data_IF_887165693310
#
_entry.id   IF_887165693310
#
_cell.length_a   1.000
_cell.length_b   1.000
_cell.length_c   1.000
_cell.angle_alpha   90.00
_cell.angle_beta   90.00
_cell.angle_gamma   90.00
#
_symmetry.space_group_name_H-M   'P 1'
#
loop_
_entity.id
_entity.type
_entity.pdbx_description
1 polymer ?
#
# COMPACT_ATOMS: atom_id res chain seq x y z
N UNK A 1 -11.90 -24.49 -2.00
CA UNK A 1 -13.04 -23.71 -1.95
C UNK A 1 -11.74 -22.52 -0.45
N UNK A 2 -11.96 -22.74 0.64
CA UNK A 2 -11.46 -21.66 1.59
C UNK A 2 -9.93 -20.79 1.02
N UNK A 3 -9.01 -21.86 0.24
CA UNK A 3 -8.36 -20.98 -0.33
C UNK A 3 -8.53 -20.20 -1.99
N UNK A 4 -9.53 -20.22 -2.51
CA UNK A 4 -10.10 -19.35 -3.48
C UNK A 4 -10.83 -18.03 -2.92
N UNK A 5 -10.77 -18.41 -1.85
CA UNK A 5 -11.72 -17.32 -0.59
C UNK A 5 -10.15 -16.39 -0.66
N UNK A 6 -9.26 -16.48 -0.52
CA UNK A 6 -7.96 -16.09 -0.26
C UNK A 6 -7.47 -14.81 -1.18
N UNK A 7 -7.65 -15.57 -2.68
CA UNK A 7 -7.55 -14.42 -3.65
C UNK A 7 -8.61 -13.49 -3.92
N UNK A 8 -9.74 -13.48 -3.44
CA UNK A 8 -10.80 -12.55 -3.31
C UNK A 8 -10.71 -11.61 -1.99
N UNK A 9 -9.86 -11.68 -0.85
CA UNK A 9 -9.54 -11.28 0.14
C UNK A 9 -7.97 -10.52 -0.25
N UNK A 10 -7.54 -11.16 -1.23
CA UNK A 10 -6.08 -10.50 -1.83
C UNK A 10 -6.54 -9.31 -2.32
N UNK A 11 -7.21 -9.67 -3.52
CA UNK A 11 -7.73 -8.66 -5.24
C UNK A 11 -8.63 -7.51 -4.29
N UNK A 12 -9.69 -7.72 -2.84
CA UNK A 12 -10.27 -6.53 -2.26
C UNK A 12 -9.01 -5.84 -1.62
N UNK A 13 -8.18 -6.57 -0.88
CA UNK A 13 -6.98 -5.95 -0.10
C UNK A 13 -6.00 -4.42 -1.01
N UNK A 14 -5.88 -4.97 -2.43
CA UNK A 14 -5.33 -4.19 -3.14
C UNK A 14 -5.96 -3.32 -4.23
N UNK A 15 -7.59 -3.60 -3.99
CA UNK A 15 -8.39 -2.53 -4.25
C UNK A 15 -7.98 -1.55 -3.39
N UNK A 16 -8.67 -1.96 -1.98
CA UNK A 16 -8.85 -1.26 -1.03
C UNK A 16 -7.50 -0.05 -1.09
N UNK A 17 -5.68 -0.61 -1.33
CA UNK A 17 -4.68 -0.01 -1.29
C UNK A 17 -5.16 1.08 -2.41
N UNK A 18 -5.40 0.74 -4.02
CA UNK A 18 -5.79 1.33 -5.03
C UNK A 18 -6.55 2.94 -4.65
N UNK A 19 -7.97 2.32 -4.08
CA UNK A 19 -8.63 2.99 -3.37
C UNK A 19 -8.17 4.55 -2.47
N UNK A 20 -7.49 4.02 -1.96
CA UNK A 20 -6.50 4.84 -0.55
C UNK A 20 -5.77 5.63 -1.60
N UNK A 21 -4.99 5.58 -2.73
CA UNK A 21 -4.51 6.52 -3.59
C UNK A 21 -5.78 7.41 -4.34
N UNK A 22 -6.57 6.55 -4.64
CA UNK A 22 -7.79 7.54 -5.53
C UNK A 22 -7.95 8.89 -4.50
N UNK A 23 -8.46 8.67 -2.99
CA UNK A 23 -8.92 8.78 -2.33
C UNK A 23 -7.95 10.03 -1.86
N UNK A 24 -6.75 9.78 -1.99
CA UNK A 24 -5.71 11.13 -1.63
C UNK A 24 -5.37 11.59 -3.07
N UNK A 25 -5.46 10.86 -4.03
CA UNK A 25 -5.06 11.51 -5.51
C UNK A 25 -6.28 13.13 -6.06
N UNK A 26 -7.53 12.56 -5.49
CA UNK A 26 -8.80 13.22 -5.74
C UNK A 26 -8.86 14.12 -4.49
N UNK A 27 -8.03 14.20 -3.32
CA UNK A 27 -8.43 15.07 -2.06
C UNK A 27 -9.52 14.76 -1.17
N UNK A 28 -9.58 13.78 -1.56
CA UNK A 28 -11.03 12.76 -0.44
C UNK A 28 -10.29 12.56 1.12
N UNK A 29 -9.22 12.52 1.27
CA UNK A 29 -8.74 11.86 2.69
C UNK A 29 -9.18 12.86 3.55
N UNK A 30 -9.78 13.40 3.23
CA UNK A 30 -10.36 14.16 4.83
C UNK A 30 -11.86 14.67 4.57
N UNK A 31 -12.71 14.05 3.43
CA UNK A 31 -13.78 14.62 2.87
C UNK A 31 -14.87 13.87 4.35
N UNK A 32 -14.64 12.73 4.72
CA UNK A 32 -15.53 12.27 5.85
C UNK A 32 -14.84 12.60 7.31
N UNK A 33 -14.18 13.47 7.18
CA UNK A 33 -13.05 14.04 8.50
C UNK A 33 -11.88 12.98 8.87
N UNK A 34 -11.80 13.62 10.67
CA UNK A 34 -11.23 12.06 11.27
C UNK A 34 -12.02 11.34 12.02
N UNK A 35 -13.53 11.80 11.55
CA UNK A 35 -14.53 10.50 12.15
C UNK A 35 -14.76 9.16 11.62
N UNK A 36 -14.07 8.41 13.10
CA UNK A 36 -13.93 6.69 12.59
C UNK A 36 -14.64 6.55 14.08
N UNK A 37 -15.66 5.10 13.54
CA UNK A 37 -16.26 5.00 12.74
C UNK A 37 -16.96 6.25 12.11
N UNK A 38 -17.11 6.04 10.78
CA UNK A 38 -18.05 6.83 9.65
C UNK A 38 -19.37 6.04 9.37
N UNK A 39 -20.34 6.32 10.39
CA UNK A 39 -21.50 5.31 9.43
C UNK A 39 -22.82 5.75 8.78
N UNK A 40 -23.01 7.40 9.08
CA UNK A 40 -23.99 7.69 8.54
C UNK A 40 -23.79 7.91 6.94
N UNK A 41 -24.99 7.35 6.31
CA UNK A 41 -25.39 7.41 4.90
C UNK A 41 -24.05 6.82 4.10
N UNK A 42 -23.33 6.26 4.59
CA UNK A 42 -22.21 5.67 3.47
C UNK A 42 -22.50 4.59 2.60
N UNK A 43 -23.26 4.29 2.39
CA UNK A 43 -23.89 3.40 1.45
C UNK A 43 -24.61 4.52 0.43
N UNK A 44 -24.88 6.07 0.56
CA UNK A 44 -25.63 6.42 -0.61
C UNK A 44 -23.93 7.59 -1.01
N UNK A 45 -23.32 7.65 -0.18
CA UNK A 45 -22.07 8.15 -0.30
C UNK A 45 -21.45 7.01 -1.19
N UNK A 46 -21.36 5.88 -1.30
CA UNK A 46 -21.04 4.98 -1.89
C UNK A 46 -21.55 4.85 -3.65
N UNK A 47 -23.09 5.03 -3.25
CA UNK A 47 -23.77 4.94 -4.28
C UNK A 47 -23.48 5.96 -5.45
N UNK A 48 -23.18 7.40 -4.83
CA UNK A 48 -22.40 8.57 -5.47
C UNK A 48 -21.14 8.62 -6.01
N UNK A 49 -20.26 7.61 -5.87
CA UNK A 49 -19.15 6.75 -5.90
C UNK A 49 -18.10 8.20 -5.68
N UNK A 50 -18.01 8.13 -4.02
CA UNK A 50 -17.54 8.48 -3.21
C UNK A 50 -16.50 7.79 -2.95
N UNK A 51 -15.08 7.80 -3.27
CA UNK A 51 -14.03 7.06 -3.30
C UNK A 51 -13.87 6.25 -1.52
N UNK A 52 -13.51 7.59 -0.71
CA UNK A 52 -13.69 7.47 0.63
C UNK A 52 -14.62 6.87 1.27
N UNK A 53 -15.74 6.65 0.87
CA UNK A 53 -17.21 5.32 1.39
C UNK A 53 -16.72 4.40 0.44
N UNK A 54 -16.49 4.39 -0.68
CA UNK A 54 -16.29 2.47 -1.02
C UNK A 54 -15.01 2.31 -0.95
N UNK A 55 -13.81 3.40 -0.20
CA UNK A 55 -12.37 2.23 0.32
C UNK A 55 -12.90 1.75 1.83
N UNK A 56 -13.61 2.92 2.84
CA UNK A 56 -14.01 2.15 4.20
C UNK A 56 -15.14 1.25 3.75
N UNK A 57 -16.15 1.06 2.84
CA UNK A 57 -16.88 -0.20 2.48
C UNK A 57 -16.01 -1.60 2.29
N UNK A 58 -15.01 -1.45 1.37
CA UNK A 58 -13.83 -2.09 0.93
C UNK A 58 -12.86 -2.69 1.98
N UNK A 59 -11.90 -2.17 3.00
CA UNK A 59 -11.69 -2.46 3.78
C UNK A 59 -12.54 -3.31 4.83
N UNK A 60 -13.69 -3.10 5.40
CA UNK A 60 -14.39 -3.51 6.07
C UNK A 60 -15.33 -4.74 5.38
N UNK A 61 -15.12 -4.83 4.83
CA UNK A 61 -15.15 -6.68 3.96
C UNK A 61 -13.79 -7.35 4.14
N UNK A 62 -12.57 -6.37 3.78
CA UNK A 62 -11.91 -7.40 3.98
C UNK A 62 -11.27 -7.79 5.10
N UNK A 63 -12.11 -7.44 6.52
CA UNK A 63 -11.81 -7.72 7.55
C UNK A 63 -12.77 -8.61 8.26
N UNK A 64 -13.98 -8.28 7.33
CA UNK A 64 -14.64 -9.33 7.63
C UNK A 64 -14.38 -10.71 7.36
N UNK A 65 -14.31 -11.22 6.13
CA UNK A 65 -13.65 -11.82 5.35
C UNK A 65 -11.94 -12.64 6.24
N UNK A 66 -11.29 -11.51 6.93
CA UNK A 66 -9.92 -12.02 7.19
C UNK A 66 -10.43 -12.56 9.47
N UNK A 67 -11.28 -12.17 9.34
CA UNK A 67 -12.11 -12.66 10.75
C UNK A 67 -12.68 -13.78 10.77
N UNK A 68 -13.42 -14.50 9.11
CA UNK A 68 -13.88 -15.45 9.02
C UNK A 68 -12.84 -16.66 9.00
N UNK A 69 -11.63 -15.84 8.27
CA UNK A 69 -10.32 -16.96 8.07
C UNK A 69 -9.59 -17.61 9.53
N UNK A 70 -9.64 -16.60 10.74
CA UNK A 70 -9.24 -16.98 11.63
C UNK A 70 -10.66 -17.68 12.58
N UNK A 71 -11.71 -17.81 12.54
CA UNK A 71 -12.61 -18.41 13.15
C UNK A 71 -12.56 -20.05 12.32
N UNK A 72 -12.44 -19.78 11.05
CA UNK A 72 -12.96 -21.28 10.29
C UNK A 72 -11.77 -22.06 10.45
N UNK A 73 -10.72 -21.40 9.93
CA UNK A 73 -8.94 -21.88 9.25
C UNK A 73 -7.92 -21.63 10.14
N UNK A 74 -7.74 -21.71 12.08
CA UNK A 74 -7.09 -20.83 12.59
C UNK A 74 -5.85 -21.44 12.29
N UNK A 75 -4.63 -20.76 12.02
CA UNK A 75 -3.42 -21.48 11.33
C UNK A 75 -2.56 -19.50 12.21
N UNK A 76 -0.82 -20.11 11.32
CA UNK A 76 -0.39 -18.94 11.91
C UNK A 76 -0.68 -18.00 10.78
N UNK A 77 -0.64 -18.06 9.63
CA UNK A 77 -0.58 -17.13 8.50
C UNK A 77 -2.30 -16.51 8.48
N UNK A 78 -3.23 -17.26 8.78
CA UNK A 78 -4.30 -16.29 9.16
C UNK A 78 -4.64 -15.66 10.15
N UNK A 79 -3.47 -15.71 11.50
CA UNK A 79 -3.45 -14.98 12.51
C UNK A 79 -2.84 -13.83 12.26
N UNK A 80 -1.91 -13.77 11.33
CA UNK A 80 -1.13 -12.81 10.91
C UNK A 80 -1.66 -12.15 9.93
N UNK A 81 -2.43 -12.36 9.32
CA UNK A 81 -3.48 -11.89 7.95
C UNK A 81 -4.37 -10.83 8.95
N UNK A 82 -4.91 -11.85 9.76
CA UNK A 82 -5.74 -10.93 10.64
C UNK A 82 -4.97 -9.93 11.81
N UNK A 83 -4.40 -9.87 12.30
CA UNK A 83 -3.64 -8.80 12.71
C UNK A 83 -2.76 -7.59 11.72
N UNK A 84 -2.35 -8.12 10.67
CA UNK A 84 -2.23 -6.95 9.53
C UNK A 84 -3.42 -6.15 9.41
N UNK A 85 -4.74 -7.25 9.13
CA UNK A 85 -6.03 -6.07 9.48
C UNK A 85 -6.15 -5.04 9.88
N UNK A 86 -5.97 -5.72 11.56
CA UNK A 86 -6.11 -4.91 12.60
C UNK A 86 -5.57 -3.44 12.83
N UNK A 87 -4.31 -4.26 12.57
CA UNK A 87 -2.89 -2.79 12.25
C UNK A 87 -3.49 -1.76 11.44
N UNK A 88 -3.92 -2.68 10.36
CA UNK A 88 -4.00 -1.45 8.80
C UNK A 88 -5.22 -0.58 9.50
N UNK A 89 -6.47 -1.28 10.09
CA UNK A 89 -7.73 -0.53 10.16
C UNK A 89 -7.13 0.60 11.11
N UNK A 90 -6.46 0.19 12.58
CA UNK A 90 -6.11 1.43 13.50
C UNK A 90 -4.83 2.42 12.68
N UNK A 91 -3.58 2.00 12.36
CA UNK A 91 -2.91 2.86 11.42
C UNK A 91 -3.91 3.70 10.13
N UNK A 92 -4.81 3.60 9.97
CA UNK A 92 -5.77 4.14 8.89
C UNK A 92 -6.40 4.85 9.41
N UNK A 93 -7.03 4.88 10.84
CA UNK A 93 -7.24 6.11 11.48
C UNK A 93 -6.28 7.07 11.99
N UNK A 94 -5.42 6.55 12.22
CA UNK A 94 -3.69 7.60 12.41
C UNK A 94 -3.78 8.27 11.38
N UNK A 95 -3.27 7.83 10.16
CA UNK A 95 -3.54 8.60 8.86
C UNK A 95 -4.32 9.56 8.99
N UNK A 96 -5.57 9.57 8.98
CA UNK A 96 -6.19 10.93 9.11
C UNK A 96 -5.95 11.91 9.72
N UNK A 97 -5.51 12.03 11.00
CA UNK A 97 -5.02 12.53 11.60
C UNK A 97 -3.34 12.99 11.26
N UNK A 98 -2.94 12.02 10.64
CA UNK A 98 -1.60 12.25 10.10
C UNK A 98 -1.92 13.68 8.85
N UNK A 99 -2.87 13.18 8.21
CA UNK A 99 -3.50 14.44 6.76
C UNK A 99 -4.03 15.47 7.42
N UNK A 100 -4.57 15.44 8.66
CA UNK A 100 -5.12 16.69 9.21
C UNK A 100 -4.05 17.47 9.61
N UNK A 101 -2.64 17.04 9.74
CA UNK A 101 -1.89 17.73 10.44
C UNK A 101 -1.32 17.66 11.93
N UNK A 102 -1.99 16.30 12.63
CA UNK A 102 -2.00 16.24 14.17
C UNK A 102 -1.19 15.17 14.69
N UNK A 103 -0.86 14.48 13.88
CA UNK A 103 0.20 13.17 13.47
C UNK A 103 1.49 13.33 12.56
N UNK A 104 2.51 12.26 13.37
CA UNK A 104 3.77 12.62 12.74
C UNK A 104 3.68 11.57 10.88
N UNK A 105 4.26 12.19 10.35
CA UNK A 105 4.34 10.92 8.24
C UNK A 105 4.64 9.86 8.99
N UNK A 106 4.97 9.28 9.68
CA UNK A 106 5.89 7.94 9.45
C UNK A 106 4.68 6.56 10.23
N UNK A 107 3.42 7.16 10.98
CA UNK A 107 2.18 6.61 10.89
C UNK A 107 1.45 6.05 9.74
N UNK A 108 1.82 6.98 8.68
CA UNK A 108 1.27 6.44 7.43
C UNK A 108 1.75 5.52 6.57
N UNK A 109 3.23 5.85 6.60
CA UNK A 109 4.44 4.76 6.36
C UNK A 109 4.52 3.54 7.13
N UNK A 110 3.92 3.52 8.44
CA UNK A 110 3.64 2.48 8.81
C UNK A 110 2.49 1.69 8.72
N UNK A 111 1.05 2.79 8.11
CA UNK A 111 -0.24 2.45 7.50
C UNK A 111 -0.04 0.95 5.95
N UNK A 112 0.85 1.78 5.66
CA UNK A 112 1.13 1.29 4.26
C UNK A 112 1.72 0.05 4.40
N UNK A 113 2.88 0.13 5.22
CA UNK A 113 3.43 -1.94 5.44
C UNK A 113 2.40 -2.31 5.81
N UNK A 114 1.21 -2.45 6.45
CA UNK A 114 0.16 -3.18 7.04
C UNK A 114 -0.46 -3.08 6.55
N UNK A 115 -0.84 -2.65 5.61
CA UNK A 115 -1.86 -2.76 4.12
C UNK A 115 -1.11 -3.84 3.25
N UNK A 116 0.26 -3.55 2.66
CA UNK A 116 0.84 -4.47 1.66
C UNK A 116 1.25 -5.77 2.47
N UNK A 117 1.18 -5.92 3.46
CA UNK A 117 1.42 -6.76 4.17
C UNK A 117 0.04 -7.43 4.55
N UNK A 118 -1.08 -6.94 4.72
CA UNK A 118 -2.68 -7.59 4.30
C UNK A 118 -2.97 -8.14 2.86
N UNK A 119 -2.38 -7.50 2.13
CA UNK A 119 -2.23 -8.44 0.64
C UNK A 119 -1.42 -9.43 0.27
N UNK A 120 -0.50 -9.50 0.84
CA UNK A 120 0.67 -10.16 0.71
C UNK A 120 0.03 -11.24 1.13
N UNK A 121 -0.24 -11.51 2.34
CA UNK A 121 -0.50 -12.92 3.65
C UNK A 121 -1.80 -13.55 3.05
N UNK A 122 -2.80 -12.58 2.13
CA UNK A 122 -3.97 -13.48 1.42
C UNK A 122 -3.55 -13.83 -0.08
N UNK A 123 -2.47 -13.34 -0.47
CA UNK A 123 -2.41 -13.80 -1.80
C UNK A 123 -1.27 -14.72 -1.74
N UNK A 124 -0.69 -14.98 -0.73
CA UNK A 124 0.42 -16.06 -0.20
C UNK A 124 -0.33 -17.32 -0.03
N UNK A 125 -1.46 -17.15 0.85
CA UNK A 125 -2.54 -17.98 1.63
C UNK A 125 -3.49 -18.71 -0.03
N UNK A 126 -3.71 -17.87 -1.07
CA UNK A 126 -3.95 -18.44 -1.98
C UNK A 126 -2.90 -19.31 -2.87
N UNK A 127 -1.62 -18.83 -3.04
CA UNK A 127 -0.88 -19.78 -3.38
C UNK A 127 -0.27 -20.80 -2.71
N UNK A 128 -0.34 -21.21 -1.35
CA UNK A 128 -0.67 -21.99 -0.53
C UNK A 128 -1.58 -23.12 -1.00
N UNK A 129 -2.78 -22.87 -1.05
CA UNK A 129 -3.76 -23.86 -1.83
C UNK A 129 -3.59 -23.94 -3.19
N UNK A 130 -2.95 -23.59 -3.82
CA UNK A 130 -2.20 -23.88 -5.36
C UNK A 130 -1.23 -25.27 -5.44
N UNK A 131 -0.27 -25.36 -4.18
CA UNK A 131 0.55 -26.65 -3.97
C UNK A 131 1.97 -25.48 -3.70
N UNK A 132 1.93 -24.05 -4.06
CA UNK A 132 3.05 -23.70 -3.87
C UNK A 132 3.45 -23.70 -2.14
N UNK A 133 4.44 -24.16 -2.01
CA UNK A 133 4.82 -23.75 -0.29
C UNK A 133 5.16 -22.70 -0.43
N UNK A 134 4.85 -21.59 0.68
CA UNK A 134 5.40 -20.52 1.17
C UNK A 134 5.21 -20.31 2.65
N UNK A 135 6.58 -19.92 3.03
CA UNK A 135 6.80 -19.38 4.23
C UNK A 135 6.81 -17.98 4.66
N UNK A 136 5.55 -17.97 5.23
CA UNK A 136 5.23 -16.28 5.27
C UNK A 136 6.17 -15.17 5.75
N UNK A 137 6.97 -16.42 7.26
CA UNK A 137 8.33 -15.84 7.86
C UNK A 137 8.87 -15.36 7.05
N UNK A 138 9.51 -16.26 6.63
CA UNK A 138 10.76 -15.86 5.29
C UNK A 138 10.41 -15.00 3.99
N UNK A 139 9.27 -14.69 3.90
CA UNK A 139 8.58 -13.73 2.74
C UNK A 139 9.03 -12.80 3.62
N UNK A 140 8.12 -12.35 4.93
CA UNK A 140 8.21 -11.14 5.68
C UNK A 140 9.90 -10.42 5.97
N UNK A 141 10.82 -11.51 6.44
CA UNK A 141 11.90 -11.15 6.53
C UNK A 141 12.71 -10.67 5.60
N UNK A 142 12.76 -11.51 4.25
CA UNK A 142 13.48 -11.24 2.80
C UNK A 142 12.68 -9.59 2.33
N UNK A 143 11.31 -9.25 3.02
CA UNK A 143 10.82 -7.96 2.69
C UNK A 143 11.61 -6.93 2.94
N UNK A 144 12.16 -7.18 4.58
CA UNK A 144 13.08 -6.46 5.22
C UNK A 144 14.48 -6.06 5.12
N UNK A 145 14.96 -6.97 4.83
CA UNK A 145 15.95 -7.23 4.60
C UNK A 145 16.82 -7.62 3.48
N UNK A 146 18.21 -6.49 3.22
CA UNK A 146 18.78 -6.59 1.60
C UNK A 146 18.56 -8.70 1.20
N UNK A 147 18.82 -8.22 -0.32
CA UNK A 147 19.09 -7.42 -1.26
C UNK A 147 18.15 -6.37 -1.60
N UNK A 148 16.74 -6.50 -0.98
CA UNK A 148 15.34 -5.40 -1.88
C UNK A 148 14.64 -4.86 -0.67
N UNK A 149 14.38 -4.80 0.93
CA UNK A 149 13.93 -4.04 1.58
C UNK A 149 12.71 -3.62 1.00
N UNK A 150 12.29 -4.08 0.61
CA UNK A 150 10.66 -3.76 -0.20
C UNK A 150 9.81 -2.90 0.61
N UNK A 151 9.43 -3.19 2.20
CA UNK A 151 8.72 -2.56 3.17
C UNK A 151 9.52 -1.30 3.15
N UNK A 152 10.44 -1.12 3.62
CA UNK A 152 11.35 -0.03 3.72
C UNK A 152 10.99 1.00 2.72
N UNK A 153 10.82 0.53 1.46
CA UNK A 153 10.32 1.58 0.03
C UNK A 153 9.21 2.16 0.36
N UNK A 154 8.34 1.38 0.46
CA UNK A 154 6.88 1.47 0.42
C UNK A 154 6.71 2.24 1.43
N UNK A 155 7.11 2.13 3.45
CA UNK A 155 7.19 2.96 3.88
C UNK A 155 7.73 4.17 3.87
N UNK A 156 8.82 4.72 3.40
CA UNK A 156 9.41 6.25 2.51
C UNK A 156 8.38 6.51 2.18
N UNK A 157 7.68 5.82 0.60
CA UNK A 157 6.61 6.28 -0.35
C UNK A 157 5.53 7.20 1.16
N UNK A 158 5.02 6.18 2.03
CA UNK A 158 3.95 6.72 3.29
C UNK A 158 4.46 8.01 3.60
N UNK A 159 5.85 8.05 3.91
CA UNK A 159 6.46 9.36 4.85
C UNK A 159 6.06 10.57 3.95
N UNK A 160 6.65 10.25 2.75
CA UNK A 160 6.69 11.72 1.66
C UNK A 160 4.74 12.12 1.84
N UNK A 161 4.29 11.00 1.39
CA UNK A 161 2.61 11.42 1.39
C UNK A 161 2.33 12.09 2.67
N UNK A 162 2.52 11.38 4.13
CA UNK A 162 2.24 11.89 5.33
C UNK A 162 3.09 13.36 5.16
N UNK A 163 4.09 13.60 4.93
CA UNK A 163 5.15 15.01 4.67
C UNK A 163 4.19 15.70 4.20
N UNK A 164 3.47 15.60 3.09
CA UNK A 164 2.64 16.56 2.48
C UNK A 164 1.48 16.78 2.83
N UNK A 165 0.62 15.95 3.91
CA UNK A 165 -0.38 16.35 4.66
C UNK A 165 -1.89 16.66 3.46
N UNK A 166 -1.51 16.14 2.30
CA UNK A 166 -2.44 16.36 0.56
C UNK A 166 -2.39 17.27 0.50
N UNK A 167 -1.72 18.79 0.74
CA UNK A 167 -1.44 20.29 1.00
C UNK A 167 -0.53 20.56 0.41
N UNK A 168 0.79 20.07 0.71
CA UNK A 168 1.67 20.89 0.11
C UNK A 168 2.43 19.91 -1.38
N UNK A 169 3.33 20.92 -1.99
CA UNK A 169 4.13 20.22 -2.96
C UNK A 169 4.86 19.59 -2.49
N UNK A 170 5.88 18.99 -3.28
CA UNK A 170 7.23 18.82 -3.12
C UNK A 170 8.08 19.67 -3.33
N UNK A 171 7.96 20.25 -4.56
CA UNK A 171 8.67 21.47 -5.01
C UNK A 171 10.03 20.86 -5.81
N UNK A 172 11.38 21.69 -5.97
CA UNK A 172 12.44 21.31 -6.32
C UNK A 172 13.22 20.92 -5.60
N UNK A 173 13.54 19.43 -6.16
CA UNK A 173 14.49 18.47 -5.50
C UNK A 173 16.50 18.45 -5.52
N UNK A 174 16.20 19.08 -6.46
CA UNK A 174 17.63 19.38 -6.44
C UNK A 174 18.81 19.68 -5.59
N UNK A 175 18.44 20.70 -4.88
CA UNK A 175 18.43 21.25 -3.48
C UNK A 175 17.60 21.54 -2.60
N UNK A 176 17.74 19.91 -1.84
CA UNK A 176 16.50 20.03 -0.85
C UNK A 176 16.35 20.83 0.48
N UNK A 177 15.35 21.41 0.68
CA UNK A 177 15.84 22.69 2.08
C UNK A 177 14.58 22.33 2.91
N UNK A 178 14.35 21.72 2.78
CA UNK A 178 12.55 21.15 3.82
C UNK A 178 12.40 19.35 3.86
N UNK A 179 11.80 19.26 4.79
CA UNK A 179 11.44 18.29 5.42
C UNK A 179 11.09 17.27 4.05
N UNK A 180 9.71 17.37 3.98
CA UNK A 180 8.94 16.96 1.93
C UNK A 180 10.30 16.65 0.93
N UNK A 181 10.91 17.70 0.74
CA UNK A 181 11.99 17.15 -0.43
C UNK A 181 13.13 16.39 0.28
N UNK A 182 13.61 16.34 1.42
CA UNK A 182 14.30 15.14 1.81
C UNK A 182 13.91 14.01 2.02
N UNK A 183 12.54 13.85 2.23
CA UNK A 183 11.79 12.28 2.18
C UNK A 183 11.71 12.16 0.78
N UNK A 184 11.54 12.76 0.00
CA UNK A 184 10.98 12.40 -1.59
C UNK A 184 12.41 11.93 -1.54
N UNK A 185 13.57 12.58 -1.91
CA UNK A 185 15.19 12.36 -2.14
C UNK A 185 15.66 11.07 -1.47
N UNK A 186 15.36 10.95 -0.02
CA UNK A 186 15.37 9.77 0.27
C UNK A 186 14.74 8.55 -0.06
N UNK A 187 13.21 8.46 -0.04
CA UNK A 187 12.57 7.81 -1.05
C UNK A 187 12.93 7.11 -2.38
N UNK A 188 13.54 8.16 -3.49
CA UNK A 188 13.98 7.93 -4.47
C UNK A 188 15.53 7.44 -4.46
N UNK A 189 16.47 7.94 -3.61
CA UNK A 189 17.54 6.58 -3.45
C UNK A 189 16.98 5.37 -2.77
N UNK A 190 16.42 5.32 -2.30
CA UNK A 190 16.45 3.42 -1.78
C UNK A 190 15.29 2.71 -3.09
N UNK A 191 14.22 3.41 -3.60
CA UNK A 191 13.91 3.08 -4.83
C UNK A 191 14.71 2.62 -5.81
N UNK A 192 16.26 3.26 -5.78
CA UNK A 192 17.06 3.57 -7.13
C UNK A 192 17.90 2.09 -6.55
N UNK A 193 18.27 2.54 -5.04
CA UNK A 193 18.99 0.51 -4.75
C UNK A 193 17.69 -0.39 -4.92
N UNK A 194 16.53 -0.40 -4.57
CA UNK A 194 15.40 -1.29 -4.72
C UNK A 194 15.52 -2.06 -6.21
N UNK A 195 15.67 -1.16 -7.22
CA UNK A 195 16.40 -1.45 -8.73
C UNK A 195 17.03 -2.42 -8.86
N UNK A 196 18.39 -1.61 -8.29
CA UNK A 196 19.63 -2.65 -8.50
C UNK A 196 19.67 -3.87 -8.12
N UNK A 197 19.24 -4.10 -6.68
CA UNK A 197 19.10 -5.17 -5.81
C UNK A 197 17.94 -5.92 -6.62
N UNK A 198 17.02 -5.92 -7.31
CA UNK A 198 16.37 -6.78 -7.92
C UNK A 198 17.00 -7.14 -9.33
N UNK A 199 17.79 -6.46 -10.01
CA UNK A 199 18.48 -7.12 -11.13
C UNK A 199 19.27 -7.97 -10.82
N UNK A 200 20.19 -7.47 -9.70
CA UNK A 200 21.29 -8.37 -9.04
C UNK A 200 20.49 -9.78 -8.55
N UNK A 201 19.50 -10.14 -8.31
CA UNK A 201 18.57 -11.09 -7.94
C UNK A 201 18.14 -11.59 -9.19
N UNK A 202 17.97 -11.37 -10.38
CA UNK A 202 17.73 -11.65 -11.42
C UNK A 202 16.10 -12.05 -11.61
N UNK A 203 15.50 -11.28 -10.85
CA UNK A 203 13.69 -11.15 -10.62
C UNK A 203 13.38 -10.24 -11.87
N UNK A 204 13.11 -10.64 -13.00
CA UNK A 204 13.17 -9.72 -14.08
C UNK A 204 11.50 -9.05 -14.10
N UNK A 205 10.67 -9.95 -13.62
CA UNK A 205 9.37 -9.62 -13.77
C UNK A 205 9.04 -8.47 -12.99
N UNK A 206 9.68 -8.31 -11.92
CA UNK A 206 9.82 -7.45 -10.95
C UNK A 206 10.60 -6.66 -11.19
N UNK A 207 11.51 -6.50 -11.71
CA UNK A 207 12.60 -5.78 -12.53
C UNK A 207 11.61 -4.78 -13.61
N UNK A 208 10.75 -5.17 -14.25
CA UNK A 208 10.08 -4.77 -15.71
C UNK A 208 8.91 -3.47 -14.19
N UNK A 209 8.18 -3.95 -13.99
CA UNK A 209 7.27 -3.51 -12.91
C UNK A 209 7.93 -2.35 -11.74
N UNK A 210 8.73 -2.57 -11.58
CA UNK A 210 9.74 -1.37 -10.77
C UNK A 210 10.01 -0.38 -11.77
N UNK A 211 10.72 -0.45 -13.12
CA UNK A 211 10.94 0.39 -13.69
C UNK A 211 9.65 1.25 -14.13
N UNK A 212 8.65 0.84 -14.53
CA UNK A 212 7.31 1.54 -14.85
C UNK A 212 6.91 2.10 -13.39
N UNK A 213 6.66 1.69 -12.12
CA UNK A 213 7.26 2.09 -11.10
C UNK A 213 7.63 3.35 -10.49
N UNK A 214 8.76 3.19 -10.94
CA UNK A 214 9.99 4.50 -11.12
C UNK A 214 9.19 5.56 -11.67
N UNK A 215 9.05 4.93 -12.88
CA UNK A 215 8.08 6.35 -13.96
C UNK A 215 7.32 6.76 -13.64
N UNK A 216 6.10 5.98 -12.81
CA UNK A 216 5.03 6.28 -12.12
C UNK A 216 4.75 7.40 -11.14
N UNK A 217 6.07 7.35 -10.22
CA UNK A 217 6.34 8.32 -8.93
C UNK A 217 7.20 9.06 -9.99
N UNK A 218 7.53 9.50 -10.89
CA UNK A 218 8.15 10.49 -11.43
C UNK A 218 7.00 11.58 -11.74
N UNK A 219 5.88 10.48 -12.91
CA UNK A 219 4.41 11.08 -12.88
C UNK A 219 3.31 11.80 -11.75
N UNK A 220 3.89 11.04 -10.08
CA UNK A 220 3.31 11.61 -9.48
C UNK A 220 4.08 13.00 -9.07
N UNK A 221 5.32 12.85 -8.77
CA UNK A 221 6.08 14.52 -8.41
C UNK A 221 5.61 15.23 -9.12
N UNK A 222 5.44 15.27 -10.98
CA UNK A 222 5.19 16.52 -11.53
C UNK A 222 3.29 16.64 -11.09
N UNK A 223 2.50 16.07 -11.07
CA UNK A 223 1.18 15.94 -10.96
C UNK A 223 0.98 16.40 -9.29
N UNK A 224 1.88 16.61 -8.42
CA UNK A 224 1.66 16.76 -7.15
C UNK A 224 2.29 18.23 -7.24
N UNK A 225 3.55 18.56 -7.73
CA UNK A 225 3.96 20.04 -8.11
C UNK A 225 3.02 21.00 -8.65
N UNK A 226 1.92 20.52 -9.95
CA UNK A 226 1.00 21.03 -10.54
C UNK A 226 -0.04 21.04 -9.62
N UNK A 227 -0.65 20.36 -8.92
CA UNK A 227 -1.66 20.38 -7.89
C UNK A 227 -1.55 19.87 -7.11
N UNK A 228 -1.02 20.29 -5.91
CA UNK A 228 -0.61 19.92 -4.59
C UNK A 228 -2.33 18.92 -3.89
N UNK A 229 -2.94 19.49 -4.03
CA UNK A 229 -4.05 19.16 -3.19
C UNK A 229 -5.28 17.88 -4.15
N UNK A 230 -5.13 18.09 -5.20
CA UNK A 230 -5.25 17.23 -6.31
C UNK A 230 -4.30 16.99 -7.57
N UNK A 231 -3.53 15.84 -7.34
CA UNK A 231 -2.38 15.58 -8.00
C UNK A 231 -3.32 13.93 -9.36
N UNK A 232 -4.67 13.79 -8.62
CA UNK A 232 -5.68 13.34 -9.74
C UNK A 232 -4.96 11.41 -9.69
N UNK A 233 -4.88 10.88 -10.35
CA UNK A 233 -4.89 9.61 -10.87
C UNK A 233 -3.91 9.07 -10.53
N UNK A 234 -2.95 9.51 -10.87
CA UNK A 234 -1.45 9.33 -10.67
C UNK A 234 -0.96 8.97 -9.46
N UNK A 235 -1.57 9.24 -8.39
CA UNK A 235 -1.45 8.71 -7.19
C UNK A 235 -1.91 7.46 -6.73
N UNK A 236 -3.19 6.87 -7.40
CA UNK A 236 -4.28 5.53 -7.58
C UNK A 236 -3.17 4.44 -8.60
N UNK A 237 -2.84 5.30 -9.53
CA UNK A 237 -1.94 4.65 -10.52
C UNK A 237 -0.44 3.78 -9.68
N UNK A 238 -0.26 4.78 -8.94
CA UNK A 238 1.24 4.40 -8.53
C UNK A 238 1.30 3.45 -7.21
N UNK A 239 -0.33 3.61 -6.32
CA UNK A 239 -0.45 2.13 -5.36
C UNK A 239 -0.77 0.75 -6.41
N UNK A 240 -1.32 0.91 -7.72
CA UNK A 240 -1.44 -0.01 -8.66
C UNK A 240 -0.06 -0.77 -8.74
N UNK A 241 0.41 0.02 -9.42
CA UNK A 241 2.25 -0.53 -9.83
C UNK A 241 2.85 -1.07 -8.74
N UNK A 242 2.86 -0.47 -7.49
CA UNK A 242 3.39 -1.07 -6.17
C UNK A 242 2.84 -2.52 -6.15
N UNK A 243 1.64 -2.12 -5.90
CA UNK A 243 1.01 -3.76 -5.76
C UNK A 243 1.47 -4.63 -6.64
N UNK A 244 1.76 -4.60 -8.24
CA UNK A 244 2.08 -5.61 -9.26
C UNK A 244 3.76 -5.54 -8.99
N UNK A 245 4.38 -4.84 -8.27
CA UNK A 245 5.68 -4.89 -7.55
C UNK A 245 5.65 -6.04 -6.48
N UNK A 246 4.79 -5.88 -5.57
CA UNK A 246 4.58 -6.69 -4.45
C UNK A 246 4.07 -8.26 -4.78
N UNK A 247 3.24 -8.02 -6.23
CA UNK A 247 3.18 -9.32 -6.83
C UNK A 247 4.26 -10.02 -7.47
N UNK A 248 4.73 -9.13 -8.38
CA UNK A 248 6.01 -9.84 -9.28
C UNK A 248 6.94 -10.45 -8.06
N UNK A 249 7.35 -9.88 -6.89
CA UNK A 249 8.40 -9.94 -6.08
C UNK A 249 8.25 -11.69 -5.87
N UNK A 250 6.59 -11.91 -4.90
CA UNK A 250 6.43 -12.65 -4.74
C UNK A 250 6.22 -14.33 -5.88
N UNK A 251 5.70 -13.57 -7.08
CA UNK A 251 5.83 -14.73 -7.80
C UNK A 251 7.58 -15.17 -8.23
N UNK A 252 8.21 -14.04 -8.14
CA UNK A 252 9.97 -14.37 -8.75
C UNK A 252 10.38 -15.36 -7.56
N UNK A 253 10.19 -15.13 -5.97
CA UNK A 253 10.41 -15.64 -5.21
C UNK A 253 10.14 -17.03 -5.03
N UNK A 254 9.63 -17.16 -5.53
CA UNK A 254 8.92 -18.77 -5.55
C UNK A 254 8.68 -19.08 -6.88
N UNK A 255 9.68 -18.59 -7.91
CA UNK A 255 10.30 -19.65 -9.31
C UNK A 255 8.95 -19.48 -10.40
N UNK A 256 8.39 -18.83 -9.77
CA UNK A 256 6.83 -18.94 -10.97
C UNK A 256 7.06 -18.21 -12.15
N UNK A 257 7.66 -17.15 -12.35
CA UNK A 257 8.37 -16.40 -13.18
C UNK A 257 9.88 -16.55 -13.57
N UNK A 258 10.27 -16.72 -14.38
CA UNK A 258 11.61 -15.97 -14.58
C UNK A 258 11.84 -14.55 -14.66
#
# INVERSE_FOLDING_TARGET
>A
MIYQISIVAALLAGLTIVLGGIVEGYGYGLSLGTNWPYTRNIMELASKKDPEAIHRISATIVGLIALGYVIIYPSLITAIGFSAVVATALLGMATLYVLAGKLPSYFQGLHDIAAYTTYAVYLLLFLEGLGYHVNILSFMIDAVVPPHFLYFVIFMGGVVTGMRKMKFEIGNVTRPKNAIQISWVLHSILAAIFIIAVAILHYWLTLVFTAIEIGVGLFVYDTINRNSAKPGISVGLHQLFSLLVVTAIIINSLGIAI
#
